data_IF_065502485831
#
_entry.id   IF_065502485831
#
_cell.length_a   1.000
_cell.length_b   1.000
_cell.length_c   1.000
_cell.angle_alpha   90.00
_cell.angle_beta   90.00
_cell.angle_gamma   90.00
#
_symmetry.space_group_name_H-M   'P 1'
#
loop_
_entity.id
_entity.type
_entity.pdbx_description
1 polymer ?
2 non-polymer ?
3 non-polymer ?
4 water ?
#
# COMPACT_ATOMS: atom_id res chain seq x y z
N UNK A 1 30.92 -3.83 -3.44
CA UNK A 1 29.44 -3.60 -3.32
C UNK A 1 29.06 -2.45 -2.35
N UNK A 2 28.31 -1.49 -2.87
CA UNK A 2 27.92 -0.30 -2.13
C UNK A 2 26.91 -0.64 -1.01
N UNK A 3 27.02 0.04 0.14
CA UNK A 3 26.00 -0.09 1.20
C UNK A 3 24.77 0.69 0.79
N UNK A 4 23.60 0.11 1.00
CA UNK A 4 22.37 0.83 0.77
C UNK A 4 21.94 1.56 2.04
N UNK A 5 21.52 2.83 1.93
CA UNK A 5 21.19 3.58 3.15
C UNK A 5 19.99 3.04 3.96
N UNK A 6 19.11 2.24 3.33
CA UNK A 6 17.97 1.62 4.04
C UNK A 6 18.34 0.38 4.85
N UNK A 7 19.55 -0.14 4.66
CA UNK A 7 19.85 -1.46 5.17
C UNK A 7 19.92 -1.49 6.68
N UNK A 8 20.46 -0.44 7.29
CA UNK A 8 20.58 -0.43 8.76
C UNK A 8 19.24 -0.61 9.47
N UNK A 9 18.22 0.10 9.02
CA UNK A 9 16.89 -0.01 9.64
C UNK A 9 16.37 -1.47 9.54
N UNK A 10 16.56 -2.05 8.36
CA UNK A 10 16.09 -3.42 8.07
C UNK A 10 16.87 -4.46 8.89
N UNK A 11 18.20 -4.38 8.84
CA UNK A 11 19.06 -5.33 9.59
C UNK A 11 18.80 -5.33 11.10
N UNK A 12 18.46 -4.17 11.67
CA UNK A 12 18.18 -4.07 13.09
C UNK A 12 16.93 -4.86 13.49
N UNK A 13 16.00 -5.11 12.55
CA UNK A 13 14.77 -5.85 12.93
C UNK A 13 14.55 -7.19 12.22
N UNK A 14 15.37 -7.54 11.22
CA UNK A 14 15.15 -8.78 10.45
C UNK A 14 15.30 -10.01 11.32
N UNK A 15 14.56 -11.08 11.01
CA UNK A 15 14.78 -12.37 11.65
C UNK A 15 15.99 -13.10 11.10
N UNK A 16 16.22 -14.29 11.65
CA UNK A 16 17.34 -15.16 11.25
C UNK A 16 17.42 -15.46 9.76
N UNK A 17 16.26 -15.58 9.10
CA UNK A 17 16.25 -15.84 7.67
C UNK A 17 16.40 -14.59 6.76
N UNK A 18 16.67 -13.42 7.34
CA UNK A 18 16.83 -12.19 6.57
C UNK A 18 15.54 -11.54 6.10
N UNK A 19 14.43 -11.94 6.72
CA UNK A 19 13.12 -11.39 6.39
C UNK A 19 12.46 -10.72 7.58
N UNK A 20 11.53 -9.84 7.26
CA UNK A 20 10.74 -9.14 8.24
C UNK A 20 9.25 -9.44 8.04
N UNK A 21 8.55 -9.51 9.18
CA UNK A 21 7.09 -9.57 9.21
C UNK A 21 6.50 -8.17 9.38
N UNK A 22 5.17 -8.07 9.49
CA UNK A 22 4.48 -6.77 9.55
C UNK A 22 4.91 -5.92 10.74
N UNK A 23 5.05 -6.60 11.87
CA UNK A 23 5.46 -5.99 13.13
C UNK A 23 6.83 -5.33 12.99
N UNK A 24 7.78 -6.07 12.41
CA UNK A 24 9.12 -5.55 12.20
C UNK A 24 9.12 -4.45 11.13
N UNK A 25 8.30 -4.60 10.08
CA UNK A 25 8.18 -3.53 9.07
C UNK A 25 7.67 -2.23 9.73
N UNK A 26 6.67 -2.33 10.59
CA UNK A 26 6.11 -1.19 11.32
C UNK A 26 7.22 -0.39 11.99
N UNK A 27 8.09 -1.10 12.69
CA UNK A 27 9.23 -0.48 13.37
C UNK A 27 10.22 0.19 12.42
N UNK A 28 10.60 -0.48 11.34
CA UNK A 28 11.64 0.10 10.50
C UNK A 28 11.07 1.22 9.63
N UNK A 29 9.78 1.16 9.31
CA UNK A 29 9.13 2.28 8.61
C UNK A 29 9.07 3.52 9.50
N UNK A 30 8.78 3.33 10.78
CA UNK A 30 8.76 4.45 11.70
C UNK A 30 10.18 5.00 11.89
N UNK A 31 11.16 4.14 12.19
CA UNK A 31 12.54 4.63 12.37
C UNK A 31 13.06 5.36 11.13
N UNK A 32 12.72 4.84 9.95
CA UNK A 32 13.15 5.42 8.70
C UNK A 32 12.42 6.70 8.31
N UNK A 33 11.34 7.04 9.01
CA UNK A 33 10.68 8.34 8.80
C UNK A 33 9.96 8.51 7.47
N UNK A 34 9.56 7.40 6.86
CA UNK A 34 8.92 7.45 5.54
C UNK A 34 7.62 8.28 5.50
N UNK A 35 6.92 8.34 6.63
CA UNK A 35 5.72 9.12 6.77
C UNK A 35 6.00 10.65 6.81
N UNK A 36 7.26 11.03 7.08
CA UNK A 36 7.71 12.41 6.95
C UNK A 36 6.84 13.46 7.60
N UNK A 37 6.53 13.30 8.86
CA UNK A 37 5.73 14.31 9.59
C UNK A 37 4.28 13.91 9.82
N UNK A 38 3.74 13.13 8.89
CA UNK A 38 2.43 12.53 9.06
C UNK A 38 2.53 11.37 10.05
N UNK A 39 1.37 10.92 10.53
CA UNK A 39 1.28 9.82 11.51
C UNK A 39 1.89 8.53 10.91
N UNK A 40 2.73 7.82 11.68
CA UNK A 40 3.37 6.60 11.17
C UNK A 40 2.38 5.46 10.96
N UNK A 41 2.72 4.54 10.09
CA UNK A 41 1.75 3.55 9.64
C UNK A 41 1.55 2.54 10.74
N UNK A 42 0.29 2.17 10.98
CA UNK A 42 -0.04 1.19 12.00
C UNK A 42 0.20 -0.23 11.47
N UNK A 43 0.06 -1.20 12.35
CA UNK A 43 0.42 -2.58 12.09
C UNK A 43 -0.41 -3.17 10.97
N UNK A 44 -1.69 -2.87 11.01
CA UNK A 44 -2.62 -3.35 10.02
C UNK A 44 -2.18 -2.91 8.61
N UNK A 45 -1.84 -1.64 8.50
CA UNK A 45 -1.47 -1.08 7.20
C UNK A 45 -0.18 -1.75 6.74
N UNK A 46 0.71 -2.04 7.69
CA UNK A 46 1.97 -2.72 7.36
C UNK A 46 1.72 -4.17 6.88
N UNK A 47 0.72 -4.85 7.45
CA UNK A 47 0.28 -6.14 6.91
C UNK A 47 -0.15 -6.09 5.44
N UNK A 48 -0.91 -5.07 5.09
CA UNK A 48 -1.28 -4.87 3.70
C UNK A 48 -0.02 -4.68 2.82
N UNK A 49 0.95 -3.90 3.31
CA UNK A 49 2.20 -3.66 2.57
C UNK A 49 2.98 -4.95 2.32
N UNK A 50 3.11 -5.75 3.37
CA UNK A 50 3.75 -7.05 3.24
C UNK A 50 3.11 -7.93 2.15
N UNK A 51 1.78 -7.98 2.10
CA UNK A 51 1.07 -8.77 1.09
C UNK A 51 1.24 -8.20 -0.32
N UNK A 52 1.23 -6.87 -0.42
CA UNK A 52 1.44 -6.21 -1.71
C UNK A 52 2.79 -6.60 -2.34
N UNK A 53 3.81 -6.71 -1.51
CA UNK A 53 5.16 -6.95 -2.02
C UNK A 53 5.51 -8.41 -2.07
N UNK A 54 5.14 -9.19 -1.06
CA UNK A 54 5.51 -10.61 -1.13
C UNK A 54 4.68 -11.38 -2.11
N UNK A 55 3.44 -10.95 -2.33
CA UNK A 55 2.52 -11.59 -3.27
C UNK A 55 2.54 -13.13 -3.19
N UNK A 56 2.66 -13.68 -1.98
CA UNK A 56 2.75 -15.13 -1.77
C UNK A 56 2.23 -15.61 -0.41
N UNK A 57 1.62 -14.70 0.36
CA UNK A 57 1.04 -15.04 1.67
C UNK A 57 2.01 -15.74 2.66
N UNK A 58 3.32 -15.44 2.58
CA UNK A 58 4.26 -15.88 3.62
C UNK A 58 4.17 -14.99 4.86
N UNK A 59 3.59 -13.81 4.71
CA UNK A 59 3.59 -12.80 5.76
C UNK A 59 4.93 -12.13 6.03
N UNK A 60 5.91 -12.30 5.15
CA UNK A 60 7.23 -11.72 5.35
C UNK A 60 7.76 -11.17 4.04
N UNK A 61 8.77 -10.32 4.15
CA UNK A 61 9.43 -9.74 3.00
C UNK A 61 10.92 -9.54 3.23
N UNK A 62 11.66 -9.52 2.13
CA UNK A 62 13.11 -9.38 2.13
C UNK A 62 13.49 -7.92 1.92
N UNK A 63 14.80 -7.65 2.02
CA UNK A 63 15.33 -6.29 1.89
C UNK A 63 15.05 -5.65 0.53
N UNK A 64 15.17 -6.40 -0.57
CA UNK A 64 14.87 -5.84 -1.89
C UNK A 64 13.44 -5.34 -2.00
N UNK A 65 12.51 -6.14 -1.47
CA UNK A 65 11.12 -5.73 -1.36
C UNK A 65 10.92 -4.52 -0.45
N UNK A 66 11.64 -4.46 0.67
CA UNK A 66 11.59 -3.29 1.54
C UNK A 66 12.03 -2.03 0.78
N UNK A 67 13.11 -2.13 0.00
CA UNK A 67 13.56 -0.99 -0.79
C UNK A 67 12.54 -0.54 -1.82
N UNK A 68 11.97 -1.49 -2.54
CA UNK A 68 10.92 -1.17 -3.50
C UNK A 68 9.74 -0.53 -2.79
N UNK A 69 9.32 -1.11 -1.66
CA UNK A 69 8.24 -0.53 -0.87
C UNK A 69 8.54 0.92 -0.50
N UNK A 70 9.75 1.15 0.00
CA UNK A 70 10.13 2.48 0.44
C UNK A 70 10.01 3.52 -0.69
N UNK A 71 10.54 3.20 -1.86
CA UNK A 71 10.41 4.10 -3.03
C UNK A 71 8.92 4.34 -3.43
N UNK A 72 8.10 3.31 -3.43
CA UNK A 72 6.69 3.46 -3.78
C UNK A 72 5.98 4.41 -2.77
N UNK A 73 6.27 4.25 -1.48
CA UNK A 73 5.63 5.04 -0.45
C UNK A 73 6.10 6.50 -0.47
N UNK A 74 7.38 6.70 -0.79
CA UNK A 74 7.95 8.03 -0.96
C UNK A 74 7.22 8.80 -2.07
N UNK A 75 7.08 8.19 -3.24
CA UNK A 75 6.29 8.78 -4.33
C UNK A 75 4.81 9.02 -3.96
N UNK A 76 4.18 8.07 -3.27
CA UNK A 76 2.77 8.28 -2.92
C UNK A 76 2.61 9.46 -1.96
N UNK A 77 3.53 9.58 -1.01
CA UNK A 77 3.51 10.68 -0.10
C UNK A 77 3.67 12.02 -0.83
N UNK A 78 4.64 12.11 -1.74
CA UNK A 78 4.80 13.34 -2.52
C UNK A 78 3.52 13.68 -3.24
N UNK A 79 2.88 12.66 -3.80
CA UNK A 79 1.63 12.86 -4.52
C UNK A 79 0.52 13.38 -3.61
N UNK A 80 0.36 12.76 -2.45
CA UNK A 80 -0.56 13.24 -1.44
C UNK A 80 -0.31 14.72 -1.09
N UNK A 81 0.95 15.07 -0.85
CA UNK A 81 1.31 16.44 -0.47
C UNK A 81 0.85 17.47 -1.51
N UNK A 82 0.92 17.13 -2.79
CA UNK A 82 0.42 18.05 -3.83
C UNK A 82 -1.09 18.34 -3.71
N UNK A 83 -1.83 17.49 -3.00
CA UNK A 83 -3.22 17.79 -2.67
C UNK A 83 -3.37 18.29 -1.25
N UNK A 84 -2.39 18.04 -0.39
CA UNK A 84 -2.42 18.53 0.97
C UNK A 84 -1.29 19.56 1.12
N UNK A 85 -1.44 20.69 0.44
CA UNK A 85 -0.42 21.75 0.47
C UNK A 85 -0.24 22.35 1.87
N UNK A 86 -1.35 22.64 2.56
CA UNK A 86 -1.31 23.11 3.96
C UNK A 86 -0.92 22.04 4.99
N UNK A 87 -0.65 20.82 4.52
CA UNK A 87 -0.19 19.73 5.38
C UNK A 87 -1.14 19.48 6.55
N UNK A 88 -2.45 19.41 6.29
CA UNK A 88 -3.39 19.04 7.37
C UNK A 88 -3.30 17.56 7.77
N UNK A 89 -2.75 16.72 6.88
CA UNK A 89 -2.78 15.29 7.08
C UNK A 89 -4.08 14.64 6.61
N UNK A 90 -4.91 15.41 5.90
CA UNK A 90 -6.17 14.90 5.36
C UNK A 90 -6.43 15.50 4.00
N UNK A 91 -7.43 14.95 3.35
CA UNK A 91 -7.72 15.25 1.97
C UNK A 91 -9.22 14.97 1.88
N UNK A 92 -9.93 15.61 0.95
CA UNK A 92 -11.37 15.35 0.83
C UNK A 92 -11.67 14.46 -0.38
N UNK A 93 -12.89 13.90 -0.44
CA UNK A 93 -13.21 12.94 -1.50
C UNK A 93 -12.95 13.42 -2.94
N UNK A 94 -13.08 14.72 -3.19
CA UNK A 94 -12.77 15.28 -4.51
C UNK A 94 -11.24 15.22 -4.77
N UNK A 95 -10.47 15.64 -3.78
CA UNK A 95 -9.00 15.55 -3.87
C UNK A 95 -8.53 14.08 -4.03
N UNK A 96 -9.15 13.17 -3.28
CA UNK A 96 -8.86 11.73 -3.37
C UNK A 96 -9.08 11.17 -4.77
N UNK A 97 -10.22 11.50 -5.37
CA UNK A 97 -10.53 11.07 -6.72
C UNK A 97 -9.42 11.47 -7.68
N UNK A 98 -9.07 12.75 -7.64
CA UNK A 98 -8.09 13.29 -8.55
C UNK A 98 -6.71 12.71 -8.24
N UNK A 99 -6.43 12.48 -6.96
CA UNK A 99 -5.17 11.86 -6.55
C UNK A 99 -5.06 10.43 -7.11
N UNK A 100 -6.14 9.65 -7.00
CA UNK A 100 -6.10 8.27 -7.51
C UNK A 100 -5.94 8.24 -9.03
N UNK A 101 -6.69 9.10 -9.72
CA UNK A 101 -6.65 9.16 -11.18
C UNK A 101 -5.27 9.51 -11.71
N UNK A 102 -4.62 10.46 -11.08
CA UNK A 102 -3.36 10.95 -11.62
C UNK A 102 -2.22 9.99 -11.32
N UNK A 103 -2.40 9.08 -10.37
CA UNK A 103 -1.35 8.11 -10.09
C UNK A 103 -1.53 6.81 -10.87
N UNK A 104 -2.38 6.83 -11.88
CA UNK A 104 -2.53 5.69 -12.78
C UNK A 104 -3.60 4.66 -12.46
N UNK A 105 -4.43 4.91 -11.44
CA UNK A 105 -5.59 4.04 -11.20
C UNK A 105 -6.78 4.47 -12.08
N UNK A 106 -7.34 3.50 -12.80
CA UNK A 106 -8.47 3.71 -13.70
C UNK A 106 -9.72 3.23 -13.01
N UNK A 107 -10.51 4.17 -12.50
CA UNK A 107 -11.66 3.84 -11.65
C UNK A 107 -12.92 4.58 -12.07
N UNK A 108 -14.00 3.83 -12.24
CA UNK A 108 -15.28 4.45 -12.52
C UNK A 108 -15.68 5.35 -11.34
N UNK A 109 -16.67 6.24 -11.55
CA UNK A 109 -17.11 7.13 -10.46
C UNK A 109 -17.63 6.39 -9.23
N UNK A 110 -18.37 5.31 -9.45
CA UNK A 110 -18.89 4.50 -8.34
C UNK A 110 -17.80 3.65 -7.66
N UNK A 111 -16.74 3.30 -8.38
CA UNK A 111 -15.56 2.71 -7.73
C UNK A 111 -14.96 3.72 -6.74
N UNK A 112 -14.87 4.97 -7.17
CA UNK A 112 -14.32 6.03 -6.33
C UNK A 112 -15.18 6.32 -5.09
N UNK A 113 -16.50 6.33 -5.30
CA UNK A 113 -17.47 6.46 -4.24
C UNK A 113 -17.38 5.31 -3.25
N UNK A 114 -17.27 4.09 -3.76
CA UNK A 114 -17.01 2.93 -2.89
C UNK A 114 -15.82 3.24 -1.95
N UNK A 115 -14.77 3.80 -2.54
CA UNK A 115 -13.50 4.03 -1.81
C UNK A 115 -13.60 5.20 -0.83
N UNK A 116 -14.32 6.25 -1.23
CA UNK A 116 -14.47 7.42 -0.35
C UNK A 116 -15.26 7.03 0.91
N UNK A 117 -16.37 6.33 0.73
CA UNK A 117 -17.17 5.87 1.86
C UNK A 117 -16.42 4.93 2.76
N UNK A 118 -15.59 4.10 2.14
CA UNK A 118 -14.83 3.12 2.89
C UNK A 118 -13.85 3.80 3.85
N UNK A 119 -13.26 4.94 3.46
CA UNK A 119 -12.13 5.52 4.24
C UNK A 119 -12.39 6.91 4.84
N UNK A 120 -13.53 7.52 4.57
CA UNK A 120 -13.71 8.88 5.05
C UNK A 120 -14.38 8.91 6.43
N UNK A 121 -13.95 9.85 7.28
CA UNK A 121 -14.69 10.20 8.50
C UNK A 121 -14.87 11.72 8.47
N UNK A 122 -16.12 12.17 8.56
CA UNK A 122 -16.41 13.59 8.64
C UNK A 122 -15.96 14.31 7.37
N UNK A 123 -16.20 13.68 6.22
CA UNK A 123 -15.77 14.24 4.96
C UNK A 123 -14.26 14.26 4.70
N UNK A 124 -13.47 13.54 5.50
CA UNK A 124 -12.01 13.56 5.34
C UNK A 124 -11.35 12.18 5.31
N UNK A 125 -10.28 12.06 4.51
CA UNK A 125 -9.47 10.85 4.43
C UNK A 125 -8.05 11.17 4.93
N UNK A 126 -7.63 10.50 5.99
CA UNK A 126 -6.29 10.68 6.51
C UNK A 126 -5.20 10.20 5.56
N UNK A 127 -3.99 10.70 5.80
CA UNK A 127 -2.85 10.24 5.05
C UNK A 127 -2.69 8.72 5.18
N UNK A 128 -2.82 8.21 6.39
CA UNK A 128 -2.61 6.80 6.65
C UNK A 128 -3.64 5.96 5.91
N UNK A 129 -4.89 6.43 5.79
CA UNK A 129 -5.95 5.68 5.08
C UNK A 129 -5.79 5.80 3.58
N UNK A 130 -5.38 6.98 3.14
CA UNK A 130 -4.97 7.14 1.76
C UNK A 130 -3.90 6.09 1.37
N UNK A 131 -2.85 5.96 2.17
CA UNK A 131 -1.79 5.00 1.84
C UNK A 131 -2.34 3.54 1.85
N UNK A 132 -3.11 3.21 2.88
CA UNK A 132 -3.73 1.88 2.96
C UNK A 132 -4.56 1.62 1.71
N UNK A 133 -5.35 2.61 1.30
CA UNK A 133 -6.14 2.54 0.09
C UNK A 133 -5.25 2.25 -1.14
N UNK A 134 -4.17 3.01 -1.32
CA UNK A 134 -3.28 2.81 -2.45
C UNK A 134 -2.58 1.44 -2.42
N UNK A 135 -2.17 0.99 -1.24
CA UNK A 135 -1.52 -0.29 -1.12
C UNK A 135 -2.47 -1.41 -1.59
N UNK A 136 -3.69 -1.35 -1.10
CA UNK A 136 -4.67 -2.39 -1.38
C UNK A 136 -5.07 -2.31 -2.84
N UNK A 137 -5.25 -1.11 -3.37
CA UNK A 137 -5.55 -0.94 -4.80
C UNK A 137 -4.48 -1.51 -5.71
N UNK A 138 -3.21 -1.27 -5.39
CA UNK A 138 -2.12 -1.78 -6.22
C UNK A 138 -2.01 -3.29 -6.07
N UNK A 139 -2.17 -3.81 -4.85
CA UNK A 139 -2.10 -5.26 -4.65
C UNK A 139 -3.22 -5.98 -5.42
N UNK A 140 -4.44 -5.47 -5.30
CA UNK A 140 -5.59 -6.09 -5.98
C UNK A 140 -5.53 -5.94 -7.48
N UNK A 141 -5.08 -4.79 -7.94
CA UNK A 141 -4.88 -4.56 -9.36
C UNK A 141 -3.78 -5.48 -9.89
N UNK A 142 -2.68 -5.66 -9.14
CA UNK A 142 -1.66 -6.63 -9.56
C UNK A 142 -2.26 -8.04 -9.64
N UNK A 143 -3.07 -8.41 -8.65
CA UNK A 143 -3.70 -9.75 -8.60
C UNK A 143 -4.62 -9.97 -9.79
N UNK A 144 -5.39 -8.95 -10.12
CA UNK A 144 -6.33 -9.04 -11.22
C UNK A 144 -5.57 -9.17 -12.55
N UNK A 145 -4.66 -8.24 -12.79
CA UNK A 145 -3.84 -8.24 -14.01
C UNK A 145 -3.10 -9.56 -14.19
N UNK A 146 -2.52 -10.09 -13.11
CA UNK A 146 -1.80 -11.38 -13.16
C UNK A 146 -2.70 -12.45 -13.77
N UNK A 147 -3.96 -12.45 -13.35
CA UNK A 147 -4.90 -13.49 -13.74
C UNK A 147 -5.54 -13.22 -15.10
N UNK A 148 -5.50 -11.98 -15.56
CA UNK A 148 -6.19 -11.62 -16.81
C UNK A 148 -5.24 -11.92 -17.99
N UNK A 149 -4.98 -13.20 -18.21
CA UNK A 149 -4.00 -13.65 -19.22
C UNK A 149 -4.40 -13.28 -20.67
N UNK A 150 -5.69 -13.14 -20.92
CA UNK A 150 -6.23 -12.79 -22.21
C UNK A 150 -6.36 -11.29 -22.35
N UNK A 151 -6.03 -10.54 -21.30
CA UNK A 151 -6.15 -9.09 -21.29
C UNK A 151 -7.51 -8.56 -21.76
N UNK A 152 -8.57 -9.18 -21.28
CA UNK A 152 -9.95 -8.74 -21.56
C UNK A 152 -10.54 -7.80 -20.52
N UNK A 153 -9.85 -7.57 -19.41
CA UNK A 153 -10.39 -6.72 -18.34
C UNK A 153 -11.46 -7.42 -17.52
N UNK A 154 -11.56 -8.73 -17.69
CA UNK A 154 -12.49 -9.56 -16.93
C UNK A 154 -11.67 -10.78 -16.51
N UNK A 155 -11.83 -11.21 -15.27
CA UNK A 155 -11.13 -12.38 -14.73
C UNK A 155 -12.15 -13.36 -14.20
N UNK A 156 -11.96 -14.62 -14.56
CA UNK A 156 -12.75 -15.73 -14.03
C UNK A 156 -12.19 -16.25 -12.75
N UNK A 157 -12.86 -15.96 -11.65
CA UNK A 157 -12.33 -16.27 -10.33
C UNK A 157 -13.07 -17.45 -9.76
N UNK A 158 -12.37 -18.57 -9.53
CA UNK A 158 -12.97 -19.55 -8.63
C UNK A 158 -13.06 -18.98 -7.22
N UNK A 159 -14.07 -19.44 -6.49
CA UNK A 159 -14.35 -18.98 -5.13
C UNK A 159 -13.12 -19.03 -4.21
N UNK A 160 -12.45 -20.18 -4.10
CA UNK A 160 -11.38 -20.27 -3.10
C UNK A 160 -10.17 -19.40 -3.48
N UNK A 161 -9.84 -19.30 -4.77
CA UNK A 161 -8.81 -18.38 -5.26
C UNK A 161 -9.19 -16.91 -4.97
N UNK A 162 -10.46 -16.55 -5.21
CA UNK A 162 -10.99 -15.22 -4.88
C UNK A 162 -10.77 -14.93 -3.39
N UNK A 163 -11.22 -15.83 -2.53
CA UNK A 163 -11.08 -15.64 -1.09
C UNK A 163 -9.60 -15.53 -0.66
N UNK A 164 -8.79 -16.48 -1.09
CA UNK A 164 -7.35 -16.47 -0.83
C UNK A 164 -6.74 -15.12 -1.14
N UNK A 165 -7.05 -14.64 -2.34
CA UNK A 165 -6.48 -13.43 -2.85
C UNK A 165 -6.97 -12.19 -2.10
N UNK A 166 -8.28 -12.06 -1.95
CA UNK A 166 -8.81 -10.87 -1.35
C UNK A 166 -8.61 -10.85 0.17
N UNK A 167 -8.63 -11.99 0.84
CA UNK A 167 -8.33 -11.99 2.30
C UNK A 167 -6.86 -11.68 2.66
N UNK A 168 -5.92 -11.76 1.71
CA UNK A 168 -4.51 -11.41 1.97
C UNK A 168 -4.30 -9.90 2.09
N UNK A 169 -5.21 -9.11 1.53
CA UNK A 169 -5.10 -7.66 1.63
C UNK A 169 -6.25 -7.01 2.42
X LIG B 1 3.31 -10.23 -12.46
X LIG B 1 4.44 -10.91 -11.78
X LIG B 1 3.60 -9.62 -13.79
X LIG B 1 2.81 -9.18 -11.56
X LIG B 1 2.22 -11.21 -12.68
X LIG C 1 -9.07 -4.66 4.63
X LIG C 1 -7.74 -4.03 4.51
X LIG C 1 -9.39 -5.43 3.40
X LIG C 1 -10.05 -3.55 4.66
X LIG C 1 -9.14 -5.55 5.80
X LIG D 1 -1.98 -13.44 -5.81
X LIG D 1 -0.79 -13.22 -4.94
X LIG D 1 -1.98 -12.43 -6.90
X LIG D 1 -3.22 -13.48 -5.01
X LIG D 1 -1.90 -14.77 -6.41
X LIG E 1 -6.58 -2.91 -15.66
X LIG E 1 -5.23 -3.48 -15.48
X LIG E 1 -6.70 -2.32 -17.02
X LIG E 1 -6.75 -1.81 -14.69
X LIG E 1 -7.61 -3.98 -15.56
X LIG F 1 -3.71 -5.82 13.77
X LIG F 1 -3.39 -4.46 14.33
X LIG F 1 -3.27 -5.92 12.37
X LIG F 1 -5.18 -6.02 13.88
X LIG F 1 -3.03 -6.91 14.51
X LIG G 1 2.27 -7.13 -19.87
X LIG G 1 2.30 -7.20 -21.30
X LIG G 1 0.84 -7.04 -19.33
X LIG G 1 0.49 -8.16 -18.48
X LIG G 1 1.34 -8.37 -17.33
X LIG G 1 0.56 -8.82 -16.07
X LIG G 1 0.95 -10.14 -15.61
X LIG H 1 -4.51 -5.07 -20.57
X LIG H 1 -3.90 -4.81 -21.85
X LIG H 1 -3.47 -5.60 -19.59
X LIG H 1 -4.05 -6.56 -18.70
X LIG H 1 -4.22 -6.06 -17.38
X LIG H 1 -5.69 -5.92 -16.97
X LIG H 1 -6.31 -7.17 -16.75
#
# INVERSE_FOLDING_TARGET
QTQDPLYGYFAAVAGQDGQIDADELQRCLTQSGIAGGYKPFNLETCRLMVSMLDRDMSGTMGFNEFKELWAVLNGWRQHFISFDTDRSGTVDPQELQKALTTMGFRLSPQAVNSIAKRYSTNGKITFDDYIACCVKLRALTDSFRRRDTAQQGVVNFPYDDFIQCVMSV
SO4 S O1 O2 O3 O4
SO4 S O1 O2 O3 O4
SO4 S O1 O2 O3 O4
SO4 S O1 O2 O3 O4
SO4 S O1 O2 O3 O4
PEG C1 O1 C2 O2 C3 C4 O4
PEG C1 O1 C2 O2 C3 C4 O4
#
